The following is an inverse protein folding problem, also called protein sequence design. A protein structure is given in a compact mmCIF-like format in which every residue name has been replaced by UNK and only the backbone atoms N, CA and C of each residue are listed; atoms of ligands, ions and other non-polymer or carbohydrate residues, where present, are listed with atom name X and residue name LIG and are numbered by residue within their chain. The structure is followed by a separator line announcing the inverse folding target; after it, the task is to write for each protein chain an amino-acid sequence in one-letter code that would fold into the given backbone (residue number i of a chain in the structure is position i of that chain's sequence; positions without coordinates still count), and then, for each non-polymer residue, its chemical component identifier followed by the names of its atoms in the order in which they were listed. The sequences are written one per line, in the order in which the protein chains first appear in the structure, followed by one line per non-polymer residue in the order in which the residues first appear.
data_IF_080286827001
#
_entry.id   IF_080286827001
#
_cell.length_a   1.000
_cell.length_b   1.000
_cell.length_c   1.000
_cell.angle_alpha   90.00
_cell.angle_beta   90.00
_cell.angle_gamma   90.00
#
_symmetry.space_group_name_H-M   'P 1'
#
loop_
_entity.id
_entity.type
_entity.pdbx_description
1 polymer ?
#
# COMPACT_ATOMS: atom_id res chain seq x y z
N UNK A 1 -35.84 -8.38 59.77
CA UNK A 1 -34.46 -8.62 59.73
C UNK A 1 -33.66 -8.64 58.42
N UNK A 2 -34.01 -9.51 57.15
CA UNK A 2 -33.74 -9.34 56.16
C UNK A 2 -33.57 -7.49 55.33
N UNK A 3 -34.47 -6.67 55.97
CA UNK A 3 -34.41 -5.24 55.06
C UNK A 3 -32.97 -4.60 55.86
N UNK A 4 -32.36 -4.91 57.05
CA UNK A 4 -31.66 -4.32 57.91
C UNK A 4 -29.95 -4.82 57.56
N UNK A 5 -29.94 -5.89 57.04
CA UNK A 5 -28.78 -6.79 56.55
C UNK A 5 -28.40 -5.93 55.04
N UNK A 6 -29.30 -5.75 54.48
CA UNK A 6 -29.15 -4.44 53.11
C UNK A 6 -28.78 -3.22 53.27
N UNK A 7 -28.93 -2.81 54.00
CA UNK A 7 -28.38 -1.08 54.56
C UNK A 7 -27.15 -1.68 55.30
N UNK A 8 -26.70 -2.93 56.23
CA UNK A 8 -25.36 -2.61 57.01
C UNK A 8 -24.40 -2.72 55.79
N UNK A 9 -24.41 -3.90 55.49
CA UNK A 9 -22.90 -4.11 54.22
C UNK A 9 -22.60 -2.95 53.26
N UNK A 10 -23.20 -2.03 52.61
CA UNK A 10 -23.10 -0.78 51.94
C UNK A 10 -22.41 0.24 52.92
N UNK A 11 -23.07 0.33 54.39
CA UNK A 11 -22.58 1.86 55.40
C UNK A 11 -21.21 0.92 55.78
N UNK A 12 -21.09 -0.39 56.13
CA UNK A 12 -19.95 -0.94 56.65
C UNK A 12 -18.71 -1.30 55.52
N UNK A 13 -19.12 -1.73 53.85
CA UNK A 13 -18.19 -1.40 53.08
C UNK A 13 -17.90 0.39 52.80
N UNK A 14 -18.44 1.21 52.87
CA UNK A 14 -18.53 2.37 53.04
C UNK A 14 -17.55 3.38 54.03
N UNK A 15 -17.97 2.32 55.36
CA UNK A 15 -17.17 2.82 56.73
C UNK A 15 -15.51 2.13 56.07
N UNK A 16 -15.28 0.73 55.77
CA UNK A 16 -14.34 0.08 55.22
C UNK A 16 -13.24 0.79 54.47
N UNK A 17 -14.09 1.29 53.18
CA UNK A 17 -13.46 2.35 52.21
C UNK A 17 -12.66 3.84 52.88
N UNK A 18 -13.40 4.53 53.75
CA UNK A 18 -13.36 5.41 54.24
C UNK A 18 -11.73 5.04 55.30
N UNK A 19 -11.92 3.70 56.16
CA UNK A 19 -10.98 3.30 56.76
C UNK A 19 -9.66 3.03 56.10
N UNK A 20 -9.46 2.58 54.89
CA UNK A 20 -9.05 1.53 54.28
C UNK A 20 -8.53 2.97 53.23
N UNK A 21 -8.90 3.72 52.89
CA UNK A 21 -8.88 4.66 51.61
C UNK A 21 -7.94 5.95 52.40
N UNK A 22 -8.65 6.06 53.49
CA UNK A 22 -7.71 7.32 54.60
C UNK A 22 -6.29 6.93 54.67
N UNK A 23 -5.54 6.17 53.45
CA UNK A 23 -3.95 6.54 53.72
C UNK A 23 -3.38 8.13 53.26
N UNK A 24 -3.19 9.17 54.01
CA UNK A 24 -2.84 10.65 53.47
C UNK A 24 -2.37 10.31 51.84
N UNK A 25 -2.30 10.60 50.95
CA UNK A 25 -2.01 10.90 49.66
C UNK A 25 -1.17 11.93 50.36
N UNK A 26 0.60 11.48 50.74
CA UNK A 26 1.77 11.95 50.28
C UNK A 26 1.76 12.26 48.98
N UNK A 27 2.52 12.46 48.31
CA UNK A 27 2.69 12.47 46.71
C UNK A 27 4.09 11.84 46.62
N UNK A 28 4.78 10.70 47.46
CA UNK A 28 5.61 9.87 46.93
C UNK A 28 5.52 9.27 45.55
N UNK A 29 6.64 9.09 45.17
CA UNK A 29 6.16 8.33 43.47
C UNK A 29 6.60 6.66 44.28
N UNK A 30 5.58 5.87 43.46
CA UNK A 30 5.79 4.46 43.89
C UNK A 30 7.54 4.40 44.43
N UNK A 31 8.07 3.72 45.52
CA UNK A 31 9.17 3.32 45.51
C UNK A 31 9.76 2.63 44.63
N UNK A 32 9.32 1.89 44.03
CA UNK A 32 9.80 1.03 42.76
C UNK A 32 10.62 2.38 41.47
N UNK A 33 9.30 3.16 41.32
CA UNK A 33 9.94 4.38 40.30
C UNK A 33 11.31 4.95 40.44
N UNK A 34 11.69 5.57 41.84
CA UNK A 34 12.55 6.37 41.99
C UNK A 34 13.87 5.23 42.25
N UNK A 35 13.81 3.93 42.61
CA UNK A 35 14.93 2.59 42.10
C UNK A 35 14.98 2.20 40.67
N UNK A 36 14.21 2.23 39.72
CA UNK A 36 14.44 2.19 38.64
C UNK A 36 14.96 3.38 37.82
N UNK A 37 14.58 4.54 38.10
CA UNK A 37 15.45 5.34 37.47
C UNK A 37 17.33 5.61 38.06
N UNK A 38 17.29 5.26 39.39
CA UNK A 38 18.30 4.91 39.47
C UNK A 38 19.44 3.73 39.10
N UNK A 39 19.00 2.63 39.21
CA UNK A 39 19.23 1.71 38.20
C UNK A 39 19.92 2.25 36.76
N UNK A 40 18.93 2.96 36.22
CA UNK A 40 19.21 3.60 34.59
C UNK A 40 20.22 4.33 34.80
N UNK A 41 20.41 5.25 35.82
CA UNK A 41 21.60 6.25 35.76
C UNK A 41 23.08 5.43 35.90
N UNK A 42 22.73 4.50 37.07
CA UNK A 42 23.68 3.93 36.77
C UNK A 42 24.40 2.91 35.88
N UNK A 43 23.47 2.55 34.34
CA UNK A 43 23.83 1.84 33.80
C UNK A 43 24.43 2.69 32.55
N UNK A 44 23.84 3.75 32.67
CA UNK A 44 24.51 5.04 31.78
C UNK A 44 25.82 5.24 31.88
N UNK A 45 26.09 5.87 33.40
CA UNK A 45 27.54 5.68 34.08
C UNK A 45 27.89 4.43 33.41
N UNK A 46 27.90 3.29 33.69
CA UNK A 46 28.62 2.36 33.52
C UNK A 46 29.21 2.39 31.72
N UNK A 47 27.70 2.58 30.75
CA UNK A 47 28.33 2.17 29.38
C UNK A 47 28.81 3.32 28.96
N UNK A 48 29.13 4.83 29.49
CA UNK A 48 30.12 5.72 29.75
C UNK A 48 31.38 5.69 29.49
N UNK A 49 31.53 4.50 30.62
CA UNK A 49 32.85 4.10 31.09
C UNK A 49 33.52 2.93 29.91
N UNK A 50 32.10 2.25 29.04
CA UNK A 50 32.62 1.19 28.66
C UNK A 50 31.65 1.44 27.04
N UNK A 51 32.01 2.49 26.39
CA UNK A 51 30.97 2.89 24.97
C UNK A 51 31.44 1.47 23.54
N UNK A 52 31.66 0.99 23.73
CA UNK A 52 31.63 -0.75 23.09
C UNK A 52 30.57 -1.63 23.35
N UNK A 53 29.72 -1.44 24.24
CA UNK A 53 28.62 -2.29 25.22
C UNK A 53 27.50 -1.95 24.26
N UNK A 54 27.49 -2.92 22.70
CA UNK A 54 26.46 -2.48 22.22
C UNK A 54 24.80 -2.61 22.85
N UNK A 55 24.92 -4.30 23.10
CA UNK A 55 23.62 -4.84 23.76
C UNK A 55 23.00 -3.59 25.24
N UNK A 56 24.28 -3.39 25.91
CA UNK A 56 23.85 -2.60 26.93
C UNK A 56 23.32 -0.76 26.47
N UNK A 57 23.85 -0.33 25.42
CA UNK A 57 22.89 1.14 24.91
C UNK A 57 22.00 0.68 24.26
N UNK A 58 21.00 -0.68 23.48
CA UNK A 58 19.84 -1.15 23.38
C UNK A 58 19.06 -1.06 24.66
N UNK A 59 19.75 -1.96 25.89
CA UNK A 59 19.36 -2.18 26.94
C UNK A 59 18.85 -0.61 27.73
N UNK A 60 19.70 0.01 27.78
CA UNK A 60 19.62 1.50 28.47
C UNK A 60 18.39 2.18 27.46
N UNK A 61 18.34 2.16 26.10
CA UNK A 61 17.37 3.17 25.54
C UNK A 61 15.96 2.59 25.77
N UNK A 62 16.06 1.29 25.53
CA UNK A 62 14.73 0.53 26.00
C UNK A 62 14.14 1.40 27.66
N UNK A 63 14.99 0.74 28.15
CA UNK A 63 14.43 1.38 29.58
C UNK A 63 14.24 3.29 29.72
N UNK A 64 14.98 4.33 28.59
CA UNK A 64 14.79 5.36 28.69
C UNK A 64 13.08 5.46 28.22
N UNK A 65 13.24 4.84 27.05
CA UNK A 65 11.79 4.70 26.17
C UNK A 65 10.34 4.17 27.38
N UNK A 66 10.38 3.42 28.10
CA UNK A 66 9.52 3.04 29.00
C UNK A 66 9.50 3.88 30.40
N UNK A 67 10.76 4.24 30.51
CA UNK A 67 10.72 5.97 31.65
C UNK A 67 9.74 6.94 30.65
N UNK A 68 9.45 6.64 29.71
CA UNK A 68 9.01 7.92 28.86
C UNK A 68 9.87 8.98 29.20
N UNK A 69 11.56 8.79 28.65
CA UNK A 69 12.54 9.76 28.17
C UNK A 69 12.26 9.56 26.95
N UNK A 70 12.45 9.69 26.22
CA UNK A 70 12.08 9.92 24.99
C UNK A 70 13.59 10.53 24.02
N UNK A 71 14.40 11.23 24.75
CA UNK A 71 14.91 12.11 24.30
C UNK A 71 16.64 11.20 24.25
N UNK A 72 16.47 10.74 25.63
CA UNK A 72 17.95 9.82 26.20
C UNK A 72 17.23 8.52 25.43
N UNK A 73 16.39 7.90 25.13
CA UNK A 73 15.95 7.33 24.22
C UNK A 73 17.26 6.50 22.94
N UNK A 74 16.29 7.70 22.59
CA UNK A 74 16.93 8.05 21.10
C UNK A 74 18.17 8.28 20.81
N UNK A 75 18.91 8.83 21.80
CA UNK A 75 20.19 9.11 22.02
C UNK A 75 21.02 7.38 22.27
N UNK A 76 20.48 6.98 23.48
CA UNK A 76 21.44 5.34 23.48
C UNK A 76 21.12 4.46 22.23
N UNK A 77 19.81 4.62 21.63
CA UNK A 77 20.12 3.51 20.64
C UNK A 77 20.52 4.54 19.34
N UNK A 78 21.10 5.66 19.22
CA UNK A 78 22.19 5.93 18.71
C UNK A 78 23.72 5.67 18.73
N UNK A 79 24.03 5.48 19.81
CA UNK A 79 25.22 4.66 20.31
C UNK A 79 25.36 3.61 19.82
N UNK A 80 24.17 2.71 20.49
CA UNK A 80 24.28 1.19 19.98
C UNK A 80 24.27 0.76 17.97
N UNK A 81 23.45 2.12 17.73
CA UNK A 81 23.71 2.34 16.13
C UNK A 81 25.27 2.31 15.74
N UNK A 82 25.85 3.36 16.05
CA UNK A 82 27.08 3.89 15.54
C UNK A 82 27.97 2.60 16.31
N UNK A 83 28.01 1.58 16.48
CA UNK A 83 28.96 0.42 16.62
C UNK A 83 27.67 -0.25 15.74
N UNK A 84 26.73 -0.71 15.46
CA UNK A 84 26.38 -1.77 14.44
C UNK A 84 25.41 -0.95 13.72
N UNK A 85 24.93 -0.73 12.27
CA UNK A 85 24.21 0.36 11.90
C UNK A 85 23.33 -0.82 11.49
N UNK A 86 23.31 -1.63 11.05
CA UNK A 86 22.27 -2.57 9.80
C UNK A 86 21.42 -3.36 11.05
N UNK A 87 20.83 -2.67 11.87
CA UNK A 87 19.76 -3.21 12.86
C UNK A 87 17.95 -2.59 13.00
N UNK A 88 17.63 -3.52 11.87
CA UNK A 88 16.18 -3.15 11.59
C UNK A 88 15.27 -2.90 13.22
N UNK A 89 15.47 -3.57 14.20
CA UNK A 89 14.77 -3.54 16.03
C UNK A 89 15.40 -2.21 16.19
N UNK A 90 16.70 -2.15 16.21
CA UNK A 90 17.10 -0.76 16.47
C UNK A 90 16.83 0.15 15.83
N UNK A 91 16.86 0.38 14.44
CA UNK A 91 16.22 1.45 13.97
C UNK A 91 15.21 2.01 14.09
N UNK A 92 13.98 1.25 14.16
CA UNK A 92 12.94 1.38 14.51
C UNK A 92 12.31 1.75 15.56
N UNK A 93 13.06 1.42 16.98
CA UNK A 93 13.25 1.79 18.32
C UNK A 93 13.79 3.30 18.46
N UNK A 94 14.73 3.40 17.61
CA UNK A 94 15.27 5.03 17.65
C UNK A 94 14.49 5.52 16.89
N UNK A 95 13.69 5.19 15.32
CA UNK A 95 12.44 6.29 15.19
C UNK A 95 11.77 6.62 15.81
N UNK A 96 10.78 5.45 16.66
CA UNK A 96 9.79 5.82 17.90
C UNK A 96 10.19 6.88 18.58
N UNK A 97 11.10 6.84 19.50
CA UNK A 97 11.76 7.44 20.03
C UNK A 97 11.89 8.55 19.81
N UNK A 98 12.65 9.11 18.89
CA UNK A 98 12.43 10.09 18.23
C UNK A 98 11.20 11.44 17.77
N UNK A 99 9.94 10.34 17.61
CA UNK A 99 8.78 10.62 16.80
C UNK A 99 8.33 11.03 18.21
N UNK A 100 7.97 10.28 19.31
CA UNK A 100 7.37 10.57 20.52
C UNK A 100 8.27 11.72 21.35
N UNK A 101 9.00 12.21 20.89
CA UNK A 101 10.06 13.84 21.78
C UNK A 101 8.67 14.82 21.70
N UNK A 102 7.75 14.97 20.22
CA UNK A 102 6.98 15.97 20.47
C UNK A 102 5.75 15.39 20.98
N UNK A 103 4.40 16.11 21.41
CA UNK A 103 3.04 15.83 21.37
C UNK A 103 2.26 16.87 20.37
N UNK A 104 1.78 16.66 19.40
CA UNK A 104 1.35 14.85 18.98
C UNK A 104 2.73 14.83 18.59
N UNK A 105 2.93 13.50 18.30
CA UNK A 105 4.03 12.33 17.68
C UNK A 105 4.23 12.95 16.28
N UNK A 106 5.71 12.98 15.77
CA UNK A 106 5.87 14.01 14.74
C UNK A 106 6.69 12.79 13.88
N UNK A 107 6.12 11.76 12.97
CA UNK A 107 7.09 10.88 12.22
C UNK A 107 7.47 11.41 11.22
N UNK A 108 7.59 12.49 10.49
CA UNK A 108 8.46 13.59 9.12
C UNK A 108 9.86 13.66 9.37
N UNK A 109 10.79 13.73 8.74
CA UNK A 109 12.06 13.47 9.17
C UNK A 109 13.07 12.57 9.24
N UNK A 110 13.64 12.70 10.30
CA UNK A 110 14.62 11.41 10.51
C UNK A 110 14.25 10.11 10.88
N UNK A 111 12.40 10.59 11.47
CA UNK A 111 11.95 8.76 12.16
C UNK A 111 11.29 8.26 11.01
N UNK A 112 11.25 9.09 9.80
CA UNK A 112 10.96 8.27 8.62
C UNK A 112 11.86 7.49 7.61
N UNK A 113 13.09 8.84 7.82
CA UNK A 113 14.09 7.75 7.31
C UNK A 113 15.17 6.51 7.70
N UNK A 114 14.57 6.35 8.94
CA UNK A 114 15.05 5.12 10.17
C UNK A 114 13.94 4.28 10.07
N UNK A 115 12.77 4.44 9.70
CA UNK A 115 11.72 3.59 9.06
C UNK A 115 12.16 2.91 7.90
N UNK A 116 12.27 3.47 6.95
CA UNK A 116 12.71 3.45 5.25
C UNK A 116 14.59 2.64 5.41
N UNK A 117 14.64 2.71 6.10
CA UNK A 117 16.46 2.15 6.29
C UNK A 117 15.89 0.61 6.49
N UNK A 118 15.46 0.70 8.12
CA UNK A 118 14.85 -0.70 8.67
C UNK A 118 13.95 -1.28 7.67
N UNK A 119 12.89 -0.96 6.99
CA UNK A 119 12.16 -1.85 5.80
C UNK A 119 13.73 -2.43 4.94
N UNK A 120 14.59 -1.33 4.41
CA UNK A 120 15.71 -2.10 3.13
C UNK A 120 16.29 -3.33 3.77
N UNK A 121 16.47 -2.99 4.89
CA UNK A 121 17.27 -4.08 5.60
C UNK A 121 16.39 -5.64 5.88
N UNK A 122 14.93 -5.09 6.54
CA UNK A 122 13.96 -6.61 6.56
C UNK A 122 12.70 -6.02 6.36
N UNK A 123 12.32 -6.18 5.17
CA UNK A 123 11.11 -5.68 4.50
C UNK A 123 9.65 -6.53 5.47
N UNK A 124 9.79 -7.43 6.17
CA UNK A 124 9.12 -8.57 6.57
C UNK A 124 9.19 -7.79 8.47
N UNK A 125 10.12 -6.78 8.65
CA UNK A 125 9.79 -6.84 10.44
C UNK A 125 8.81 -6.18 10.82
N UNK A 126 8.11 -6.85 11.86
CA UNK A 126 7.04 -6.29 12.02
C UNK A 126 6.83 -4.88 13.02
N UNK A 127 7.68 -4.72 13.61
CA UNK A 127 7.44 -3.29 14.56
C UNK A 127 7.88 -2.35 13.41
N UNK A 128 8.28 -2.44 12.31
CA UNK A 128 8.96 -1.21 11.40
C UNK A 128 7.72 -1.23 10.83
N UNK A 129 7.23 -2.35 9.71
CA UNK A 129 5.66 -2.66 9.54
C UNK A 129 4.48 -1.51 10.26
N UNK A 130 4.76 -2.07 11.60
CA UNK A 130 3.87 -0.70 12.41
C UNK A 130 4.25 0.15 12.28
N UNK A 131 4.92 0.55 12.61
CA UNK A 131 5.47 2.28 12.54
C UNK A 131 5.79 2.93 11.39
N UNK A 132 6.10 2.07 10.12
CA UNK A 132 5.76 2.87 8.94
C UNK A 132 4.25 3.31 8.65
N UNK A 133 3.54 2.04 9.11
CA UNK A 133 2.05 2.38 9.01
C UNK A 133 1.31 3.36 9.56
N UNK A 134 1.40 3.52 10.73
CA UNK A 134 1.64 4.76 11.54
C UNK A 134 2.03 6.31 11.02
N UNK A 135 3.38 6.55 10.45
CA UNK A 135 3.97 7.11 10.03
C UNK A 135 3.13 7.64 9.11
N UNK A 136 2.45 6.76 7.90
CA UNK A 136 1.84 7.16 6.54
C UNK A 136 0.39 7.53 6.64
N UNK A 137 0.02 6.97 8.13
CA UNK A 137 -1.27 7.26 8.47
C UNK A 137 -1.59 9.20 9.31
N UNK A 138 -0.10 9.02 9.62
CA UNK A 138 -0.14 10.17 10.58
C UNK A 138 0.17 11.66 9.47
N UNK A 139 0.65 10.78 8.04
CA UNK A 139 0.57 11.79 6.77
C UNK A 139 -0.93 11.68 6.38
N UNK A 140 -1.81 11.21 6.14
CA UNK A 140 -2.98 10.87 5.35
C UNK A 140 -2.75 10.12 4.28
N UNK A 141 -1.81 9.17 4.41
CA UNK A 141 -1.54 8.43 3.38
C UNK A 141 -2.41 7.43 3.47
N UNK A 142 -3.60 6.99 3.59
CA UNK A 142 -4.03 6.02 4.12
C UNK A 142 -3.53 4.72 3.36
N UNK A 143 -3.26 4.52 2.04
CA UNK A 143 -2.87 3.79 1.12
C UNK A 143 -1.95 2.90 1.77
N UNK A 144 -0.90 3.88 1.72
CA UNK A 144 0.74 3.50 2.28
C UNK A 144 0.62 2.58 3.91
N UNK A 145 -0.39 3.46 4.65
CA UNK A 145 -0.77 3.01 5.70
C UNK A 145 -1.00 1.36 5.76
N UNK A 146 -1.86 1.48 4.86
CA UNK A 146 -3.11 0.28 4.69
C UNK A 146 -1.93 -0.88 4.02
N UNK A 147 -1.07 -0.53 3.22
CA UNK A 147 -0.26 -1.41 2.70
C UNK A 147 0.81 -2.40 3.47
N UNK A 148 1.61 -1.49 4.50
CA UNK A 148 2.25 -2.25 5.33
C UNK A 148 1.39 -3.13 6.71
N UNK A 149 0.44 -2.37 6.78
CA UNK A 149 -0.18 -2.97 8.27
C UNK A 149 -1.09 -4.21 7.49
N UNK A 150 -1.70 -4.38 6.25
CA UNK A 150 -2.22 -5.56 5.66
C UNK A 150 -0.85 -6.54 5.37
N UNK A 151 0.35 -6.02 5.22
CA UNK A 151 1.51 -6.93 5.01
C UNK A 151 2.10 -7.16 6.18
N UNK A 152 1.90 -6.79 7.40
CA UNK A 152 1.83 -7.06 9.07
C UNK A 152 0.75 -8.36 9.40
N UNK A 153 -0.09 -7.93 8.74
CA UNK A 153 -0.88 -9.10 9.53
C UNK A 153 -0.82 -10.29 8.95
N UNK A 154 -0.25 -10.42 7.28
CA UNK A 154 0.03 -11.84 6.82
C UNK A 154 0.73 -12.50 7.23
N UNK A 155 2.11 -11.77 7.60
CA UNK A 155 3.25 -12.28 8.14
C UNK A 155 2.77 -13.20 10.05
N UNK A 156 2.14 -11.88 10.57
CA UNK A 156 1.82 -12.55 11.95
C UNK A 156 0.50 -13.63 12.16
N UNK A 157 -0.53 -13.75 11.36
CA UNK A 157 -1.67 -14.28 11.09
C UNK A 157 -2.65 -13.83 11.90
N UNK A 158 -3.92 -14.17 11.36
CA UNK A 158 -5.52 -13.62 11.38
C UNK A 158 -5.73 -13.62 12.99
N UNK A 159 -5.05 -14.85 13.76
CA UNK A 159 -5.18 -15.37 15.13
C UNK A 159 -4.09 -14.62 16.34
N UNK A 160 -3.31 -13.34 15.40
CA UNK A 160 -2.30 -13.14 16.60
C UNK A 160 -3.14 -12.25 17.39
N UNK A 161 -2.96 -11.73 18.79
CA UNK A 161 -3.98 -10.82 19.66
C UNK A 161 -3.48 -9.37 19.34
N UNK A 162 -2.51 -9.29 18.12
CA UNK A 162 -2.30 -7.67 17.74
C UNK A 162 -3.00 -7.55 16.29
N UNK A 163 -3.66 -8.48 15.72
CA UNK A 163 -4.20 -8.54 14.11
C UNK A 163 -5.73 -7.53 14.72
N UNK A 164 -6.34 -7.98 15.67
CA UNK A 164 -7.49 -7.09 15.45
C UNK A 164 -7.21 -5.81 15.74
N UNK A 165 -6.19 -5.32 16.72
CA UNK A 165 -5.74 -3.69 16.60
C UNK A 165 -5.51 -3.48 15.40
N UNK A 166 -4.49 -3.96 14.68
CA UNK A 166 -4.82 -3.94 12.72
C UNK A 166 -5.51 -3.45 12.00
N UNK A 167 -6.53 -4.66 12.42
CA UNK A 167 -8.11 -4.53 11.77
C UNK A 167 -8.63 -3.16 12.15
N UNK A 168 -8.58 -2.87 13.23
CA UNK A 168 -9.21 -1.49 13.73
C UNK A 168 -8.66 -0.42 13.60
N UNK A 169 -7.13 0.22 13.34
CA UNK A 169 -6.03 0.51 12.65
C UNK A 169 -6.52 1.17 11.06
N UNK A 170 -6.46 -0.36 10.53
CA UNK A 170 -7.20 -0.42 8.62
C UNK A 170 -8.78 0.09 8.77
N UNK A 171 -9.58 -0.01 9.56
CA UNK A 171 -10.67 0.03 9.63
C UNK A 171 -11.05 2.19 9.91
N UNK A 172 -10.27 2.46 10.37
CA UNK A 172 -9.99 4.35 11.13
C UNK A 172 -9.26 4.80 9.89
N UNK A 173 -8.77 4.30 8.93
CA UNK A 173 -8.08 5.02 7.82
C UNK A 173 -8.76 4.43 6.34
N UNK A 174 -10.23 3.66 6.44
CA UNK A 174 -10.93 3.45 5.51
C UNK A 174 -10.91 2.52 4.40
N UNK A 175 -9.41 1.81 5.38
CA UNK A 175 -9.07 0.58 4.11
C UNK A 175 -9.29 -0.95 5.08
N UNK A 176 -9.69 -1.78 4.39
CA UNK A 176 -9.62 -3.25 4.73
C UNK A 176 -8.92 -4.40 4.75
N UNK A 177 -8.66 -5.07 5.82
CA UNK A 177 -7.56 -6.15 5.91
C UNK A 177 -7.40 -7.09 4.97
N UNK A 178 -8.45 -7.46 4.15
CA UNK A 178 -8.68 -8.67 3.18
C UNK A 178 -7.93 -7.58 1.53
N UNK A 179 -7.49 -6.53 1.77
CA UNK A 179 -7.30 -6.03 0.37
C UNK A 179 -5.53 -6.15 0.43
N UNK A 180 -5.49 -7.48 0.71
CA UNK A 180 -3.72 -7.76 0.08
C UNK A 180 -3.72 -7.98 -0.90
N UNK A 181 -3.37 -7.29 -1.64
CA UNK A 181 -2.78 -7.18 -3.21
C UNK A 181 -3.70 -7.54 -4.43
N UNK A 182 -5.16 -7.96 -4.06
CA UNK A 182 -6.12 -8.09 -4.99
C UNK A 182 -7.27 -6.80 -4.79
N UNK A 183 -6.94 -5.76 -5.18
CA UNK A 183 -7.42 -5.02 -5.48
C UNK A 183 -6.62 -3.60 -6.58
N UNK A 184 -7.05 -3.81 -7.72
CA UNK A 184 -6.01 -2.23 -8.17
C UNK A 184 -6.61 -1.06 -7.89
N UNK A 185 -5.40 -0.66 -7.30
CA UNK A 185 -5.70 0.87 -7.04
C UNK A 185 -6.63 1.09 -7.86
N UNK A 186 -7.83 1.62 -7.43
CA UNK A 186 -8.96 2.46 -7.98
C UNK A 186 -8.51 4.04 -8.24
N UNK A 187 -6.88 4.05 -8.65
CA UNK A 187 -7.01 4.96 -8.97
C UNK A 187 -7.90 4.94 -10.36
N UNK A 188 -8.95 5.95 -10.14
CA UNK A 188 -10.48 5.52 -10.63
C UNK A 188 -9.69 4.94 -12.29
N UNK A 189 -10.38 3.77 -12.54
CA UNK A 189 -10.43 3.10 -14.00
C UNK A 189 -11.07 4.22 -14.88
N UNK A 190 -10.48 4.85 -14.66
CA UNK A 190 -10.53 6.03 -16.20
C UNK A 190 -10.79 4.83 -17.40
N UNK A 191 -11.96 4.32 -17.77
CA UNK A 191 -12.24 3.93 -19.32
C UNK A 191 -11.56 4.77 -20.13
N UNK A 192 -10.57 3.85 -20.54
CA UNK A 192 -10.02 3.97 -21.82
C UNK A 192 -11.41 4.17 -22.93
N UNK A 193 -10.72 4.85 -24.17
CA UNK A 193 -11.61 5.03 -24.87
C UNK A 193 -12.56 4.14 -25.51
N UNK A 194 -13.68 3.99 -26.06
CA UNK A 194 -14.66 3.30 -26.42
C UNK A 194 -14.34 2.73 -28.16
N UNK A 195 -14.13 1.50 -28.37
CA UNK A 195 -13.32 0.94 -29.57
C UNK A 195 -14.60 0.88 -30.27
N UNK A 196 -15.35 0.97 -31.38
CA UNK A 196 -16.26 0.24 -32.12
C UNK A 196 -15.65 -0.69 -33.45
N UNK A 197 -15.92 -1.95 -33.90
CA UNK A 197 -15.36 -2.67 -34.43
C UNK A 197 -16.28 -3.06 -35.32
N UNK A 198 -16.79 -3.21 -36.61
CA UNK A 198 -17.43 -3.51 -37.73
C UNK A 198 -16.42 -4.03 -38.73
N UNK A 199 -17.00 -4.95 -39.99
CA UNK A 199 -16.92 -5.32 -40.89
C UNK A 199 -17.61 -4.62 -41.97
N UNK A 200 -16.96 -4.55 -43.45
CA UNK A 200 -17.56 -4.16 -44.38
C UNK A 200 -19.22 -5.24 -44.78
N UNK A 201 -20.47 -5.22 -45.85
CA UNK A 201 -21.41 -5.99 -45.40
C UNK A 201 -20.43 -7.02 -46.89
N UNK A 202 -19.66 -7.06 -47.93
CA UNK A 202 -19.22 -7.99 -48.61
C UNK A 202 -18.04 -8.73 -47.90
N UNK A 203 -17.04 -8.26 -47.00
CA UNK A 203 -16.73 -9.47 -46.17
C UNK A 203 -17.27 -10.03 -44.92
N UNK A 204 -18.54 -9.68 -44.41
CA UNK A 204 -19.35 -10.22 -43.29
C UNK A 204 -19.93 -11.51 -44.19
N UNK A 205 -20.00 -11.20 -45.73
CA UNK A 205 -20.32 -12.28 -46.93
C UNK A 205 -19.79 -13.48 -46.74
N UNK A 206 -18.50 -13.15 -46.85
CA UNK A 206 -17.20 -13.86 -47.49
C UNK A 206 -16.57 -15.13 -46.53
N UNK A 207 -16.63 -14.19 -45.38
CA UNK A 207 -15.77 -15.12 -44.07
C UNK A 207 -16.63 -15.59 -43.30
N UNK A 208 -15.57 -16.75 -42.64
CA UNK A 208 -16.34 -17.65 -41.63
C UNK A 208 -16.69 -16.88 -40.09
N UNK A 209 -17.67 -17.18 -39.51
CA UNK A 209 -18.00 -16.86 -37.96
C UNK A 209 -17.05 -17.40 -37.56
N UNK A 210 -16.15 -18.10 -37.30
CA UNK A 210 -15.19 -18.20 -36.21
C UNK A 210 -13.73 -18.00 -37.33
N UNK A 211 -13.77 -17.07 -37.85
CA UNK A 211 -12.48 -16.53 -38.37
C UNK A 211 -12.19 -15.28 -37.36
N UNK A 212 -10.51 -15.25 -37.27
CA UNK A 212 -10.36 -14.72 -35.66
C UNK A 212 -10.21 -13.38 -36.26
N UNK A 213 -10.50 -12.51 -35.49
CA UNK A 213 -10.39 -11.17 -35.10
C UNK A 213 -8.80 -10.66 -34.59
N UNK A 214 -8.00 -9.52 -34.65
CA UNK A 214 -7.02 -9.78 -34.17
C UNK A 214 -7.28 -7.81 -33.89
N UNK A 215 -7.01 -7.71 -32.64
CA UNK A 215 -6.95 -5.73 -32.25
C UNK A 215 -5.70 -5.69 -31.61
N UNK A 216 -4.66 -4.74 -32.61
CA UNK A 216 -3.74 -4.53 -31.94
C UNK A 216 -3.25 -3.04 -31.24
N UNK A 217 -2.98 -2.73 -30.30
CA UNK A 217 -2.69 -1.20 -29.79
C UNK A 217 -1.20 -1.20 -29.55
N UNK A 218 -1.03 -0.24 -29.75
CA UNK A 218 0.57 0.02 -29.69
C UNK A 218 0.58 1.41 -29.50
N UNK A 219 1.91 2.32 -28.83
CA UNK A 219 2.18 3.71 -28.87
C UNK A 219 2.43 4.41 -29.66
N UNK A 220 2.82 3.79 -30.82
CA UNK A 220 2.85 4.28 -32.19
C UNK A 220 2.78 3.95 -33.19
N UNK A 221 2.54 4.30 -34.43
CA UNK A 221 1.97 4.31 -36.03
C UNK A 221 3.03 3.41 -36.21
N UNK A 222 4.28 3.61 -36.38
CA UNK A 222 5.31 2.69 -37.48
C UNK A 222 5.17 1.28 -37.15
N UNK A 223 4.71 0.50 -36.65
CA UNK A 223 5.00 -0.84 -35.75
C UNK A 223 5.94 -1.14 -33.96
N UNK A 224 6.12 -2.64 -34.53
CA UNK A 224 6.89 -3.42 -33.24
C UNK A 224 6.15 -3.85 -32.45
N UNK A 225 6.04 -4.41 -31.21
CA UNK A 225 5.83 -4.82 -30.57
C UNK A 225 4.09 -4.39 -30.16
N UNK A 226 2.75 -4.71 -30.42
CA UNK A 226 1.66 -4.26 -29.39
C UNK A 226 1.82 -4.13 -28.06
N UNK A 227 1.51 -3.34 -27.28
CA UNK A 227 1.49 -2.95 -25.88
C UNK A 227 0.08 -3.85 -25.65
N UNK A 228 -1.13 -3.90 -26.25
CA UNK A 228 -2.35 -4.79 -26.11
C UNK A 228 -2.80 -5.00 -27.11
N UNK A 229 -3.19 -6.31 -26.67
CA UNK A 229 -3.98 -6.93 -28.00
C UNK A 229 -5.22 -7.74 -27.49
N UNK A 230 -6.21 -7.49 -28.29
CA UNK A 230 -7.51 -8.60 -28.24
C UNK A 230 -7.69 -9.40 -29.21
N UNK A 231 -7.88 -10.78 -28.93
CA UNK A 231 -8.56 -11.79 -29.98
C UNK A 231 -10.30 -11.76 -30.02
N UNK A 232 -10.65 -11.50 -30.99
CA UNK A 232 -12.80 -12.03 -31.24
C UNK A 232 -12.47 -12.81 -32.46
N UNK A 233 -14.14 -13.12 -32.82
CA UNK A 233 -14.01 -13.44 -33.90
C UNK A 233 -14.85 -12.76 -34.82
N UNK A 234 -15.18 -13.57 -35.92
CA UNK A 234 -16.30 -12.57 -37.29
C UNK A 234 -17.50 -12.39 -36.34
N UNK A 235 -17.94 -14.05 -36.05
CA UNK A 235 -19.28 -14.24 -34.89
C UNK A 235 -19.90 -12.44 -34.11
N UNK A 236 -18.20 -12.35 -33.33
CA UNK A 236 -19.12 -11.30 -32.32
C UNK A 236 -18.99 -9.51 -33.14
N UNK A 237 -18.59 -9.62 -34.59
CA UNK A 237 -18.75 -8.50 -35.02
C UNK A 237 -20.42 -7.51 -35.48
N UNK A 238 -20.75 -6.71 -35.25
CA UNK A 238 -20.13 -5.62 -34.65
C UNK A 238 -20.04 -5.57 -33.13
N UNK A 239 -18.88 -4.94 -32.78
CA UNK A 239 -18.45 -4.75 -31.07
C UNK A 239 -18.36 -3.91 -30.49
N UNK A 240 -18.49 -3.67 -29.67
CA UNK A 240 -18.17 -1.95 -29.03
C UNK A 240 -17.61 -2.97 -27.89
N UNK A 241 -16.27 -2.09 -27.42
CA UNK A 241 -15.22 -2.81 -26.13
C UNK A 241 -14.73 -1.23 -25.82
N UNK A 242 -14.47 -1.35 -24.19
CA UNK A 242 -13.82 0.14 -23.98
C UNK A 242 -12.32 -0.63 -23.71
N UNK A 243 -11.56 0.15 -23.97
CA UNK A 243 -9.90 -0.29 -23.50
C UNK A 243 -9.81 0.30 -22.00
N UNK A 244 -9.34 -1.57 -21.52
CA UNK A 244 -8.85 -1.43 -19.88
C UNK A 244 -7.35 -1.88 -19.90
N UNK A 245 -6.94 -1.68 -19.05
CA UNK A 245 -5.44 -2.03 -18.34
C UNK A 245 -5.26 -3.44 -18.35
N UNK A 246 -6.39 -4.04 -18.23
CA UNK A 246 -6.18 -5.47 -18.34
C UNK A 246 -5.83 -6.14 -20.00
N UNK A 247 -6.30 -5.49 -21.06
CA UNK A 247 -6.09 -6.03 -22.52
C UNK A 247 -4.73 -5.34 -22.63
N UNK A 248 -3.61 -5.01 -21.57
CA UNK A 248 -2.27 -5.04 -22.03
C UNK A 248 -1.13 -6.54 -21.13
N UNK A 249 -0.47 -6.46 -22.83
CA UNK A 249 0.07 -7.56 -23.23
C UNK A 249 1.45 -8.07 -21.85
N UNK A 250 1.75 -6.78 -21.77
CA UNK A 250 2.60 -6.78 -20.58
C UNK A 250 2.41 -6.27 -19.07
N UNK A 251 2.24 -6.69 -17.89
CA UNK A 251 1.75 -6.19 -16.68
C UNK A 251 2.74 -5.04 -16.05
N UNK A 252 3.72 -5.09 -16.55
CA UNK A 252 4.21 -3.24 -16.28
C UNK A 252 4.49 -2.35 -17.26
N UNK A 253 3.59 -2.50 -18.18
CA UNK A 253 3.36 -1.45 -19.41
C UNK A 253 2.09 -1.51 -19.30
N UNK A 254 1.35 -0.84 -18.85
CA UNK A 254 -0.19 -0.09 -18.90
C UNK A 254 -0.97 0.67 -19.77
N UNK A 255 -2.11 0.22 -20.38
CA UNK A 255 -2.32 1.20 -22.08
C UNK A 255 -2.82 2.32 -21.29
N UNK A 256 -3.36 2.18 -20.21
CA UNK A 256 -3.54 4.22 -19.11
C UNK A 256 -2.51 4.70 -19.04
N UNK A 257 -1.04 4.35 -19.44
CA UNK A 257 0.10 4.98 -19.17
C UNK A 257 0.16 6.10 -20.68
N UNK A 258 -0.19 5.25 -21.48
CA UNK A 258 -0.36 5.77 -22.79
C UNK A 258 -0.97 7.23 -23.17
N UNK A 259 -0.29 8.34 -23.63
CA UNK A 259 -1.24 9.74 -23.70
C UNK A 259 -1.62 9.53 -25.25
N UNK A 260 -1.33 8.69 -26.11
CA UNK A 260 -1.97 8.75 -27.53
C UNK A 260 -1.49 6.96 -27.76
N UNK A 261 -3.04 6.37 -27.89
CA UNK A 261 -2.53 4.56 -28.52
C UNK A 261 -3.10 4.81 -30.11
N UNK A 262 -2.92 3.92 -30.48
CA UNK A 262 -2.52 3.66 -31.64
C UNK A 262 -3.25 1.90 -32.23
N UNK A 263 -4.52 2.21 -32.85
CA UNK A 263 -5.57 0.91 -32.50
C UNK A 263 -5.46 0.39 -34.03
N UNK A 264 -5.42 -0.61 -34.19
CA UNK A 264 -5.18 -1.72 -35.55
C UNK A 264 -6.09 -2.48 -35.47
N UNK A 265 -7.03 -3.16 -36.61
CA UNK A 265 -7.80 -4.45 -36.34
C UNK A 265 -7.51 -5.36 -37.58
N UNK A 266 -7.69 -6.70 -37.73
CA UNK A 266 -7.36 -7.54 -38.89
C UNK A 266 -8.35 -8.38 -38.57
N UNK A 267 -8.21 -9.07 -39.51
CA UNK A 267 -8.97 -10.42 -39.91
C UNK A 267 -7.66 -11.30 -40.23
N UNK A 268 -7.44 -12.51 -39.22
CA UNK A 268 -6.48 -13.22 -39.55
C UNK A 268 -7.32 -14.55 -39.88
N UNK A 269 -6.82 -15.26 -41.59
CA UNK A 269 -7.36 -16.27 -42.44
C UNK A 269 -6.51 -17.42 -41.56
N UNK A 270 -5.17 -17.21 -40.90
CA UNK A 270 -4.49 -18.48 -40.37
C UNK A 270 -4.48 -18.57 -38.93
N UNK A 271 -5.13 -17.86 -38.24
CA UNK A 271 -5.15 -18.02 -36.99
C UNK A 271 -4.09 -17.15 -36.33
N UNK A 272 -3.01 -16.85 -36.86
CA UNK A 272 -1.97 -15.65 -36.01
C UNK A 272 -1.89 -14.48 -36.36
N UNK A 273 -2.03 -13.71 -34.88
CA UNK A 273 -2.13 -12.57 -34.86
C UNK A 273 -1.16 -11.43 -35.73
N UNK A 274 0.08 -11.76 -35.99
CA UNK A 274 0.69 -11.03 -37.41
C UNK A 274 -0.02 -11.21 -38.45
N UNK A 275 -0.62 -11.81 -38.97
CA UNK A 275 -2.24 -11.75 -39.85
C UNK A 275 -1.35 -11.88 -41.14
N UNK A 276 -2.03 -12.83 -42.44
CA UNK A 276 -1.04 -12.72 -43.53
C UNK A 276 -0.92 -11.30 -44.09
N UNK A 277 -0.27 -11.25 -45.48
CA UNK A 277 0.02 -9.55 -46.38
C UNK A 277 -1.30 -9.46 -46.96
N UNK A 278 -2.55 -10.22 -47.21
CA UNK A 278 -3.47 -10.05 -48.06
C UNK A 278 -4.59 -9.98 -47.04
N UNK A 279 -4.60 -10.33 -45.65
CA UNK A 279 -5.47 -10.42 -44.51
C UNK A 279 -6.45 -8.83 -44.59
N UNK A 280 -7.65 -8.98 -44.94
CA UNK A 280 -8.33 -7.44 -44.08
C UNK A 280 -7.87 -6.56 -43.29
N UNK A 281 -7.59 -5.76 -43.34
CA UNK A 281 -7.48 -4.27 -42.09
C UNK A 281 -8.29 -3.26 -41.53
N UNK A 282 -8.02 -2.46 -40.99
CA UNK A 282 -8.30 -1.22 -40.61
C UNK A 282 -7.01 -0.96 -39.39
N UNK A 283 -6.98 0.70 -39.87
CA UNK A 283 -6.26 1.50 -39.09
C UNK A 283 -4.85 1.47 -39.72
N UNK A 284 -4.09 1.36 -38.90
CA UNK A 284 -3.81 2.55 -37.42
C UNK A 284 -4.75 3.69 -37.56
N UNK A 285 -5.63 3.53 -36.67
CA UNK A 285 -6.54 5.10 -36.00
C UNK A 285 -5.99 5.50 -34.72
N UNK A 286 -5.52 6.87 -34.27
CA UNK A 286 -5.06 7.58 -32.71
C UNK A 286 -6.17 7.50 -32.13
N UNK A 287 -6.09 7.51 -30.98
CA UNK A 287 -7.15 7.91 -30.03
C UNK A 287 -6.22 8.49 -28.78
N UNK A 288 -6.81 9.02 -28.01
CA UNK A 288 -6.36 9.54 -26.58
C UNK A 288 -6.81 8.55 -25.44
N UNK A 289 -6.07 8.67 -24.53
CA UNK A 289 -6.64 7.78 -23.36
C UNK A 289 -8.03 8.22 -22.29
N UNK A 290 -8.86 8.82 -23.06
CA UNK A 290 -10.33 9.39 -22.48
C UNK A 290 -11.59 8.75 -22.49
N UNK A 291 -12.33 8.76 -21.89
CA UNK A 291 -13.84 7.77 -21.76
C UNK A 291 -14.64 8.05 -22.49
N UNK A 292 -14.80 9.90 -22.63
CA UNK A 292 -15.56 10.33 -23.81
C UNK A 292 -14.98 9.67 -25.66
N UNK A 293 -13.45 9.51 -25.56
CA UNK A 293 -13.30 9.32 -27.08
C UNK A 293 -13.86 8.10 -27.56
N UNK A 294 -14.06 8.02 -28.30
CA UNK A 294 -14.65 6.65 -28.94
C UNK A 294 -14.52 6.81 -30.65
N UNK A 295 -13.90 5.53 -30.95
CA UNK A 295 -13.12 5.04 -32.30
C UNK A 295 -13.99 3.94 -33.15
N UNK A 296 -13.99 4.69 -34.14
CA UNK A 296 -15.05 3.38 -35.43
C UNK A 296 -13.52 2.84 -36.27
N UNK A 297 -13.40 1.26 -35.93
CA UNK A 297 -12.59 0.81 -37.08
C UNK A 297 -13.33 -0.45 -37.79
N UNK A 298 -13.81 -0.03 -39.42
CA UNK A 298 -14.55 -0.65 -39.91
C UNK A 298 -12.85 -1.59 -41.30
N UNK A 299 -13.27 -2.89 -40.24
CA UNK A 299 -12.57 -3.74 -41.91
C UNK A 299 -12.79 -4.12 -42.73
N UNK A 300 -12.32 -4.08 -43.87
CA UNK A 300 -12.34 -3.59 -45.72
C UNK A 300 -12.64 -2.66 -46.01
N UNK A 301 -12.61 -1.73 -45.24
CA UNK A 301 -12.12 -0.28 -46.11
C UNK A 301 -10.58 0.45 -45.98
N UNK A 302 -10.36 0.82 -47.03
CA UNK A 302 -9.32 1.39 -47.24
C UNK A 302 -8.78 2.75 -46.97
N UNK A 303 -8.02 2.96 -45.85
CA UNK A 303 -7.52 4.33 -45.40
C UNK A 303 -7.44 4.66 -46.29
N UNK A 304 -8.77 5.86 -46.90
CA UNK A 304 -8.26 7.54 -47.52
C UNK A 304 -7.96 8.63 -46.32
N UNK A 305 -7.16 9.07 -46.80
CA UNK A 305 -6.93 10.39 -46.12
C UNK A 305 -7.87 11.21 -46.12
N UNK A 306 -8.51 11.67 -44.98
CA UNK A 306 -9.22 13.02 -45.56
C UNK A 306 -8.43 14.25 -45.47
N UNK A 307 -8.71 14.67 -46.35
CA UNK A 307 -7.82 16.39 -46.66
C UNK A 307 -6.11 16.72 -46.57
N UNK A 308 -6.17 16.47 -48.08
CA UNK A 308 -5.64 17.97 -48.92
C UNK A 308 -5.97 17.71 -50.30
N UNK A 309 -7.30 18.46 -50.02
CA UNK A 309 -7.73 19.07 -51.11
C UNK A 309 -6.84 20.51 -51.65
N UNK A 310 -7.44 20.44 -53.20
CA UNK A 310 -6.06 21.07 -53.90
C UNK A 310 -6.06 22.28 -53.94
#
# INVERSE_FOLDING_TARGET
IAGVLALVIPLLAGALYLQLGAWPVIATPPEGSADLDRLVDNLAERLAANPEEREGWILLGRSYAGLGRQTDAAQAFGKALALERDDPEVLSQRAQALALQSNPPQWAGEPAQLLDEALALDADHPRTLWLAGVAAAARGDAEAAGRHWRHLLTLIGPEAPVADTLRQALAQIGQSPESADSGPVEAAVQPGPTVRIALTPDLAATLSAETTVFVAIRDNPQGGMPVGAIRKQVADLPLSLVLTDEMSLMPTRRLSSLETLWISAHVSSSGLAQGATDDPRAGPVSARWQPEEAVSLVIGEQATPVGASP
#
